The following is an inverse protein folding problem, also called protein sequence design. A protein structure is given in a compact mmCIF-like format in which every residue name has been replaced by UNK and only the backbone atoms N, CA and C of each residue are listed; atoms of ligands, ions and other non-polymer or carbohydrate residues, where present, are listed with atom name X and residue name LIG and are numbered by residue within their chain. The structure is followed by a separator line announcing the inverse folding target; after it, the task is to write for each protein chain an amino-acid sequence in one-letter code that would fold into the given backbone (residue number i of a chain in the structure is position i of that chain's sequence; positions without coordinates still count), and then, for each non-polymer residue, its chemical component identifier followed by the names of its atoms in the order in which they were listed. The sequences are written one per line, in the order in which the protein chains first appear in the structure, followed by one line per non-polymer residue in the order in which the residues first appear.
data_IF_870633361321
#
_entry.id   IF_870633361321
#
_cell.length_a   1.000
_cell.length_b   1.000
_cell.length_c   1.000
_cell.angle_alpha   90.00
_cell.angle_beta   90.00
_cell.angle_gamma   90.00
#
_symmetry.space_group_name_H-M   'P 1'
#
loop_
_entity.id
_entity.type
_entity.pdbx_description
1 polymer ?
#
# COMPACT_ATOMS: atom_id res chain seq x y z
N UNK A 1 6.96 -26.06 9.27
CA UNK A 1 5.98 -25.96 10.35
C UNK A 1 4.89 -24.70 9.77
N UNK A 2 4.04 -25.13 9.59
CA UNK A 2 3.22 -23.18 9.47
C UNK A 2 3.12 -22.78 10.13
N UNK A 3 3.25 -20.80 9.93
CA UNK A 3 2.91 -19.85 10.95
C UNK A 3 1.75 -20.36 11.72
N UNK A 4 1.57 -20.69 12.85
CA UNK A 4 0.25 -20.89 13.81
C UNK A 4 -0.32 -19.18 13.86
N UNK A 5 -1.30 -18.80 13.42
CA UNK A 5 -1.68 -17.51 12.99
C UNK A 5 -2.82 -17.74 14.35
N UNK A 6 -3.16 -16.58 14.93
CA UNK A 6 -4.52 -16.85 15.44
C UNK A 6 -5.75 -15.87 15.04
N UNK A 7 -7.26 -16.09 15.09
CA UNK A 7 -8.26 -16.05 14.77
C UNK A 7 -8.27 -14.44 14.03
N UNK A 8 -7.87 -13.53 14.86
CA UNK A 8 -7.46 -11.96 14.92
C UNK A 8 -6.40 -12.13 13.73
N UNK A 9 -5.57 -12.41 13.89
CA UNK A 9 -3.92 -12.58 13.13
C UNK A 9 -4.79 -12.87 11.60
N UNK A 10 -5.29 -13.71 11.22
CA UNK A 10 -6.01 -14.79 9.90
C UNK A 10 -7.06 -13.51 9.36
N UNK A 11 -7.79 -13.10 10.26
CA UNK A 11 -8.68 -12.57 10.12
C UNK A 11 -8.25 -10.73 9.05
N UNK A 12 -7.13 -10.31 9.83
CA UNK A 12 -6.20 -9.56 9.66
C UNK A 12 -5.30 -9.31 8.45
N UNK A 13 -4.63 -10.62 7.94
CA UNK A 13 -4.21 -11.02 7.12
C UNK A 13 -4.92 -11.36 5.92
N UNK A 14 -6.44 -12.17 5.93
CA UNK A 14 -6.94 -11.83 4.75
C UNK A 14 -7.70 -10.61 4.54
N UNK A 15 -8.12 -9.40 5.26
CA UNK A 15 -8.48 -8.38 5.17
C UNK A 15 -7.06 -7.66 4.26
N UNK A 16 -6.39 -7.33 4.57
CA UNK A 16 -4.99 -6.84 4.47
C UNK A 16 -4.80 -7.42 2.48
N UNK A 17 -4.86 -8.86 2.71
CA UNK A 17 -4.56 -9.33 1.06
C UNK A 17 -5.66 -8.99 -0.05
N UNK A 18 -7.20 -8.71 0.83
CA UNK A 18 -8.48 -8.38 0.19
C UNK A 18 -8.25 -6.74 -0.59
N UNK A 19 -7.59 -6.17 0.30
CA UNK A 19 -7.03 -4.81 -0.12
C UNK A 19 -5.67 -4.60 -0.64
N UNK A 20 -5.39 -5.39 -0.85
CA UNK A 20 -4.08 -5.18 -2.27
C UNK A 20 -4.33 -6.00 -3.07
N UNK A 21 -5.77 -6.54 -3.49
CA UNK A 21 -6.19 -7.14 -4.38
C UNK A 21 -7.01 -6.23 -5.11
N UNK A 22 -7.31 -5.09 -4.15
CA UNK A 22 -8.19 -3.93 -4.85
C UNK A 22 -7.49 -3.19 -5.50
N UNK A 23 -6.47 -2.93 -4.94
CA UNK A 23 -5.43 -1.97 -5.41
C UNK A 23 -4.84 -2.30 -6.47
N UNK A 24 -4.41 -3.41 -6.44
CA UNK A 24 -4.01 -3.79 -8.00
C UNK A 24 -4.72 -3.75 -9.24
N UNK A 25 -6.41 -4.00 -8.96
CA UNK A 25 -7.52 -3.87 -10.17
C UNK A 25 -7.35 -2.42 -9.67
N UNK A 26 -7.55 -1.06 -8.97
CA UNK A 26 -7.54 0.30 -9.21
C UNK A 26 -6.36 0.95 -9.93
N UNK A 27 -4.70 0.27 -9.54
CA UNK A 27 -4.11 0.32 -10.33
C UNK A 27 -3.52 0.05 -11.88
N UNK A 28 -4.70 -0.64 -12.02
CA UNK A 28 -5.23 -1.09 -13.69
C UNK A 28 -6.14 -0.32 -14.38
N UNK A 29 -7.03 0.21 -13.46
CA UNK A 29 -7.76 0.73 -14.28
C UNK A 29 -7.27 2.43 -15.02
N UNK A 30 -7.52 2.71 -15.88
CA UNK A 30 -7.16 4.12 -17.00
C UNK A 30 -7.38 5.11 -16.74
N UNK A 31 -8.33 5.86 -15.70
CA UNK A 31 -7.87 7.04 -14.73
C UNK A 31 -7.26 7.11 -13.74
N UNK A 32 -6.91 5.75 -13.34
CA UNK A 32 -5.95 5.75 -12.33
C UNK A 32 -4.57 6.04 -12.36
N UNK A 33 -4.21 5.02 -13.81
CA UNK A 33 -2.82 5.53 -14.56
C UNK A 33 -2.79 6.75 -14.98
N UNK A 34 -3.56 7.24 -15.52
CA UNK A 34 -3.37 8.56 -16.33
C UNK A 34 -3.50 9.91 -14.87
N UNK A 35 -4.30 9.79 -13.89
CA UNK A 35 -3.80 10.04 -12.67
C UNK A 35 -2.13 9.96 -12.38
N UNK A 36 -1.82 8.95 -11.52
CA UNK A 36 -0.60 8.54 -11.78
C UNK A 36 0.60 9.09 -12.44
N UNK A 37 0.02 9.33 -14.05
CA UNK A 37 1.38 9.69 -14.70
C UNK A 37 1.02 11.17 -14.71
N UNK A 38 0.37 11.83 -14.11
CA UNK A 38 0.47 13.34 -13.65
C UNK A 38 1.09 13.32 -12.82
N UNK A 39 0.88 12.57 -11.53
CA UNK A 39 1.90 12.56 -11.06
C UNK A 39 3.08 12.04 -10.74
N UNK A 40 4.10 11.09 -11.02
CA UNK A 40 5.05 10.43 -10.72
C UNK A 40 5.78 10.19 -12.41
N UNK A 41 5.00 10.58 -13.77
CA UNK A 41 5.62 10.69 -14.56
C UNK A 41 4.78 9.56 -15.17
N UNK A 42 4.46 9.57 -16.94
CA UNK A 42 3.95 8.74 -17.34
C UNK A 42 4.97 6.69 -17.76
N UNK A 43 6.16 6.92 -17.78
CA UNK A 43 6.85 6.16 -17.47
C UNK A 43 6.85 5.09 -16.23
N UNK A 44 6.43 5.93 -15.12
CA UNK A 44 6.80 5.54 -13.78
C UNK A 44 4.87 4.55 -13.91
N UNK A 45 4.38 5.55 -14.05
CA UNK A 45 2.50 4.69 -13.93
C UNK A 45 2.38 3.85 -15.02
N UNK A 46 3.11 3.64 -16.52
CA UNK A 46 3.43 2.49 -16.98
C UNK A 46 3.90 1.34 -16.55
N UNK A 47 4.93 1.53 -15.69
CA UNK A 47 5.76 0.55 -15.08
C UNK A 47 5.02 -0.05 -14.07
N UNK A 48 4.08 1.20 -13.56
CA UNK A 48 3.31 0.29 -11.69
C UNK A 48 1.87 -0.40 -12.32
N UNK A 49 1.43 0.17 -13.74
CA UNK A 49 -0.22 -1.15 -14.25
C UNK A 49 0.28 -2.01 -15.12
N UNK A 50 2.24 -2.33 -15.04
CA UNK A 50 2.58 -3.85 -15.74
C UNK A 50 2.97 -4.29 -14.50
N UNK A 51 3.37 -3.79 -13.25
CA UNK A 51 3.18 -4.65 -12.19
C UNK A 51 1.95 -4.96 -11.51
N UNK A 52 1.10 -4.37 -11.56
CA UNK A 52 0.08 -4.44 -11.45
C UNK A 52 -1.01 -6.04 -12.20
N UNK A 53 -1.13 -5.57 -13.48
CA UNK A 53 -1.22 -6.71 -14.46
C UNK A 53 -0.61 -8.25 -14.14
N UNK A 54 0.60 -8.25 -13.69
CA UNK A 54 1.50 -9.40 -13.42
C UNK A 54 0.76 -9.92 -11.55
N UNK A 55 0.10 -9.01 -11.28
CA UNK A 55 -0.24 -9.35 -9.73
C UNK A 55 0.98 -8.88 -8.51
N UNK A 56 1.97 -8.23 -8.71
CA UNK A 56 2.82 -7.67 -7.80
C UNK A 56 2.78 -6.64 -6.75
N UNK A 57 2.46 -6.74 -5.68
CA UNK A 57 2.68 -5.95 -4.85
C UNK A 57 4.09 -5.35 -4.16
N UNK A 58 4.13 -4.17 -4.20
CA UNK A 58 5.01 -3.62 -3.32
C UNK A 58 6.00 -3.80 -1.52
N UNK A 59 6.61 -4.61 -1.10
CA UNK A 59 7.00 -4.70 0.16
C UNK A 59 7.80 -3.52 0.50
N UNK A 60 7.83 -3.38 1.51
CA UNK A 60 9.08 -2.07 1.84
C UNK A 60 10.13 -3.09 3.44
N UNK A 61 11.17 -3.36 2.58
CA UNK A 61 12.26 -4.07 4.14
C UNK A 61 13.11 -3.21 4.32
N UNK A 62 13.46 -2.97 5.92
CA UNK A 62 14.63 -1.94 6.25
C UNK A 62 15.17 -1.11 5.12
N UNK A 63 14.31 -0.38 4.68
CA UNK A 63 14.20 1.47 3.88
C UNK A 63 14.62 0.72 2.28
N UNK A 64 14.15 -0.77 1.47
CA UNK A 64 14.47 -0.85 0.70
C UNK A 64 13.03 -1.54 -0.17
N UNK A 65 12.36 -1.20 -1.01
CA UNK A 65 10.75 -1.68 -1.69
C UNK A 65 11.79 -2.49 -2.83
N UNK A 66 10.82 -4.12 -2.48
CA UNK A 66 10.83 -5.23 -3.16
C UNK A 66 9.23 -5.42 -3.68
N UNK A 67 9.58 -6.41 -4.57
CA UNK A 67 8.10 -6.53 -5.40
C UNK A 67 8.28 -8.18 -5.25
N UNK A 68 6.57 -8.94 -4.34
CA UNK A 68 6.17 -10.20 -4.98
C UNK A 68 4.95 -10.44 -5.20
N UNK A 69 4.61 -11.49 -5.41
CA UNK A 69 3.51 -11.66 -6.11
C UNK A 69 2.37 -11.96 -5.42
N UNK A 70 1.42 -11.50 -5.44
CA UNK A 70 0.03 -11.46 -4.11
C UNK A 70 -0.51 -13.40 -3.93
N UNK A 71 0.06 -14.01 -4.66
CA UNK A 71 -0.33 -15.29 -4.76
C UNK A 71 0.63 -16.08 -3.72
N UNK A 72 1.90 -15.15 -3.83
CA UNK A 72 3.08 -15.98 -3.16
C UNK A 72 3.32 -15.69 -1.63
N UNK A 73 2.36 -14.54 -1.58
CA UNK A 73 2.09 -14.29 0.16
C UNK A 73 1.78 -14.87 1.02
N UNK A 74 3.00 -14.60 2.23
CA UNK A 74 2.81 -15.59 3.22
C UNK A 74 2.64 -14.67 4.47
N UNK A 75 1.75 -14.89 5.63
CA UNK A 75 1.38 -14.17 6.93
C UNK A 75 2.86 -13.00 7.42
N UNK A 76 3.87 -13.87 7.01
CA UNK A 76 5.59 -13.46 7.61
C UNK A 76 5.87 -12.37 6.66
N UNK A 77 5.20 -11.67 5.26
CA UNK A 77 5.21 -10.22 4.79
C UNK A 77 4.31 -9.80 5.28
N UNK A 78 3.48 -9.40 6.10
CA UNK A 78 2.62 -8.60 6.63
C UNK A 78 3.14 -7.23 7.19
N UNK A 79 4.62 -7.38 7.91
CA UNK A 79 5.30 -6.75 8.50
C UNK A 79 6.03 -5.59 6.99
N UNK A 80 6.66 -6.14 6.31
CA UNK A 80 7.06 -5.51 5.37
C UNK A 80 5.39 -4.59 4.19
N UNK A 81 4.59 -5.41 4.06
CA UNK A 81 3.35 -4.62 3.16
C UNK A 81 2.90 -3.36 4.32
N UNK A 82 2.80 -3.71 5.83
CA UNK A 82 2.36 -2.76 6.58
C UNK A 82 3.11 -1.57 6.80
N UNK A 83 4.67 -1.90 6.52
CA UNK A 83 5.50 -0.65 6.49
C UNK A 83 5.31 0.17 5.32
N UNK A 84 4.96 -0.46 4.43
CA UNK A 84 5.23 0.26 3.08
C UNK A 84 3.65 0.92 2.78
N UNK A 85 2.66 0.26 3.30
CA UNK A 85 1.28 1.28 3.79
C UNK A 85 1.75 2.43 4.83
N UNK A 86 2.10 2.29 5.64
CA UNK A 86 2.81 3.38 6.51
C UNK A 86 3.27 4.30 6.25
N UNK A 87 4.13 4.20 4.97
CA UNK A 87 5.80 5.37 4.58
C UNK A 87 4.83 5.89 3.36
N UNK A 88 3.82 4.97 2.63
CA UNK A 88 2.59 5.64 1.43
C UNK A 88 1.66 7.02 1.95
N UNK A 89 1.16 6.37 3.26
CA UNK A 89 0.53 7.58 4.36
C UNK A 89 1.54 8.97 4.59
N UNK A 90 2.58 8.63 4.95
CA UNK A 90 3.48 9.38 5.87
C UNK A 90 3.78 10.44 4.21
N UNK A 91 4.29 9.81 3.32
CA UNK A 91 4.40 10.88 2.48
C UNK A 91 3.28 11.55 1.61
N UNK A 92 1.75 10.92 2.03
CA UNK A 92 0.89 11.82 1.73
C UNK A 92 0.49 12.39 2.71
N UNK A 93 0.49 12.65 3.89
CA UNK A 93 0.47 13.51 4.86
C UNK A 93 1.21 14.57 5.21
N UNK A 94 2.35 14.43 4.78
CA UNK A 94 3.47 15.51 4.55
C UNK A 94 3.36 16.86 3.21
N UNK A 95 2.90 15.82 1.88
CA UNK A 95 2.74 16.46 1.05
C UNK A 95 1.68 16.89 0.70
N UNK A 96 0.22 16.38 1.67
CA UNK A 96 -1.51 16.56 1.17
C UNK A 96 -2.08 17.57 2.42
N UNK A 97 -2.95 18.10 1.69
CA UNK A 97 -3.81 18.70 2.83
C UNK A 97 -5.41 18.98 2.36
N UNK A 98 -6.10 18.33 2.92
CA UNK A 98 -7.69 18.92 2.58
C UNK A 98 -8.38 20.02 2.63
N UNK A 99 -9.01 20.39 1.83
CA UNK A 99 -9.72 21.83 1.35
C UNK A 99 -11.03 21.46 1.14
N UNK A 100 -11.44 20.96 2.15
CA UNK A 100 -13.52 20.82 1.64
C UNK A 100 -13.57 19.45 0.93
N UNK A 101 -13.80 19.37 -0.06
CA UNK A 101 -14.19 17.81 -0.82
C UNK A 101 -12.76 17.27 -1.52
N UNK A 102 -11.94 18.84 -1.27
CA UNK A 102 -10.60 18.02 -2.23
C UNK A 102 -9.12 17.74 -1.64
N UNK A 103 -8.58 16.97 -2.22
CA UNK A 103 -6.82 17.10 -1.55
C UNK A 103 -6.18 17.84 -2.32
N UNK A 104 -5.48 18.74 -1.69
CA UNK A 104 -4.14 19.26 -2.44
C UNK A 104 -3.45 18.85 -2.16
N UNK A 105 -2.24 18.44 -2.79
CA UNK A 105 -1.30 17.73 -3.34
C UNK A 105 0.39 18.54 -3.43
N UNK A 106 1.15 19.15 -2.96
CA UNK A 106 2.25 19.65 -3.28
C UNK A 106 3.86 19.50 -2.87
N UNK A 107 3.78 19.39 -4.05
CA UNK A 107 5.16 19.03 -4.23
C UNK A 107 6.80 20.06 -4.04
N UNK A 108 7.46 19.56 -3.83
CA UNK A 108 8.72 20.80 -3.30
C UNK A 108 9.51 21.24 -4.40
N UNK A 109 9.20 22.49 -5.00
CA UNK A 109 10.03 23.01 -6.56
C UNK A 109 9.15 22.11 -7.45
N UNK A 110 7.60 21.73 -7.39
CA UNK A 110 7.24 20.80 -8.21
C UNK A 110 5.64 21.98 -8.42
N UNK A 111 4.59 21.13 -9.10
CA UNK A 111 3.08 21.44 -9.77
C UNK A 111 2.38 21.38 -8.54
N UNK A 112 1.42 21.85 -8.12
CA UNK A 112 0.59 21.80 -6.92
C UNK A 112 -0.34 21.22 -7.67
N UNK A 113 -1.27 20.00 -7.11
CA UNK A 113 -2.17 18.94 -7.64
C UNK A 113 -3.49 19.08 -6.98
N UNK A 114 -4.61 19.21 -7.22
CA UNK A 114 -6.03 19.09 -6.62
C UNK A 114 -6.93 18.19 -6.92
N UNK A 115 -6.85 16.69 -6.40
CA UNK A 115 -7.98 15.59 -6.47
C UNK A 115 -8.67 16.20 -5.38
N UNK A 116 -10.02 15.16 -5.79
CA UNK A 116 -11.33 14.56 -4.88
C UNK A 116 -10.38 13.91 -3.58
N UNK A 117 -11.18 14.35 -2.40
CA UNK A 117 -10.40 13.78 -1.18
C UNK A 117 -11.21 12.63 -1.27
N UNK A 118 -10.46 11.34 -1.28
CA UNK A 118 -10.64 9.78 -0.63
C UNK A 118 -10.37 9.70 0.66
N UNK A 119 -11.19 9.11 1.23
CA UNK A 119 -11.22 8.63 2.79
C UNK A 119 -10.14 7.64 2.74
N UNK A 120 -9.91 7.74 3.40
CA UNK A 120 -8.21 6.85 3.91
C UNK A 120 -9.26 5.45 4.01
N UNK A 121 -8.70 4.86 3.10
CA UNK A 121 -9.39 3.16 2.85
C UNK A 121 -8.48 2.41 4.12
N UNK A 122 -7.11 2.56 4.40
CA UNK A 122 -6.30 2.03 5.32
C UNK A 122 -6.16 2.26 6.77
N UNK A 123 -6.85 3.31 7.11
CA UNK A 123 -6.85 3.46 8.63
C UNK A 123 -7.03 2.43 9.10
N UNK A 124 -8.37 1.67 8.92
CA UNK A 124 -8.47 0.34 9.92
C UNK A 124 -7.66 -0.23 10.17
N UNK A 125 -7.10 -0.95 8.72
CA UNK A 125 -5.48 -1.80 8.79
C UNK A 125 -4.43 -1.36 9.61
N UNK A 126 -4.13 0.13 9.67
CA UNK A 126 -3.08 0.43 10.60
C UNK A 126 -3.29 0.65 11.72
N UNK A 127 -4.35 0.85 12.14
CA UNK A 127 -5.48 0.84 13.22
C UNK A 127 -4.88 -0.57 14.55
N UNK A 128 -5.50 -1.43 13.59
CA UNK A 128 -5.26 -3.03 13.98
C UNK A 128 -3.91 -3.63 13.74
N UNK A 129 -3.44 -3.32 13.04
CA UNK A 129 -2.00 -3.43 13.03
C UNK A 129 -1.14 -3.26 14.11
N UNK A 130 -1.26 -1.88 14.82
CA UNK A 130 -0.86 -1.22 15.76
C UNK A 130 -0.57 -2.57 17.18
N UNK A 131 -1.99 -3.22 17.10
CA UNK A 131 -1.78 -4.06 18.11
C UNK A 131 -1.25 -5.19 18.02
N UNK A 132 -1.38 -6.00 16.40
CA UNK A 132 -0.81 -7.17 16.10
C UNK A 132 0.62 -7.48 15.61
N UNK A 133 1.30 -6.39 15.50
CA UNK A 133 2.77 -6.54 15.45
C UNK A 133 3.77 -6.74 16.32
N UNK A 134 3.59 -6.40 17.60
CA UNK A 134 3.85 -7.05 18.86
C UNK A 134 3.82 -9.10 18.74
N UNK A 135 2.87 -9.29 18.01
CA UNK A 135 2.89 -10.92 18.90
C UNK A 135 3.02 -11.45 16.90
N UNK A 136 3.22 -10.53 16.36
CA UNK A 136 2.91 -11.24 14.86
C UNK A 136 4.49 -12.39 14.54
N UNK A 137 3.50 -13.29 14.14
CA UNK A 137 4.99 -14.81 13.68
C UNK A 137 6.23 -13.56 12.98
N UNK A 138 7.36 -13.97 12.92
CA UNK A 138 8.18 -13.35 12.41
C UNK A 138 9.16 -14.35 11.50
N UNK A 139 9.33 -13.84 10.30
CA UNK A 139 9.29 -14.81 9.09
C UNK A 139 10.84 -15.41 9.82
N UNK A 140 10.41 -16.63 9.78
CA UNK A 140 11.79 -18.07 10.53
C UNK A 140 12.64 -17.23 9.75
N UNK A 141 13.79 -17.35 9.89
CA UNK A 141 15.11 -17.18 9.96
C UNK A 141 15.61 -18.85 9.57
N UNK A 142 15.11 -18.92 8.41
CA UNK A 142 16.31 -20.63 7.90
C UNK A 142 17.32 -20.23 7.46
#
# INVERSE_FOLDING_TARGET
MGEVLNEEQRAFWEDLLAYYRQELEERQNPAMVSMLGIFHGEEHARRDRELAEKGYVYLLRRGRLYVKRIDELEPSDAPDLMAELEANEALAGEHSSVEGEVTVTEFPGGPTFTHPHYEDATRHLRERWRHLRRDWPARGEG
#
